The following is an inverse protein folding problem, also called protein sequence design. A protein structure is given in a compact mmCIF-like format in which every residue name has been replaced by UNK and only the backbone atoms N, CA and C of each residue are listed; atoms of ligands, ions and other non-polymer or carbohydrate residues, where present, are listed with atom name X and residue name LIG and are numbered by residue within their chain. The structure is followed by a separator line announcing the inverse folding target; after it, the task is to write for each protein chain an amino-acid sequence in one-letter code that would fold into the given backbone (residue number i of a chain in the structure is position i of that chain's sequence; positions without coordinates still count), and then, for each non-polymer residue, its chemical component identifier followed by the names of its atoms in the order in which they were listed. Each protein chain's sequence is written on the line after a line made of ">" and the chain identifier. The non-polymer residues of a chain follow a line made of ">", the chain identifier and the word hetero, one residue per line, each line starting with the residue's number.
data_IF_817784647979
#
_entry.id   IF_817784647979
#
_cell.length_a   1.000
_cell.length_b   1.000
_cell.length_c   1.000
_cell.angle_alpha   90.00
_cell.angle_beta   90.00
_cell.angle_gamma   90.00
#
_symmetry.space_group_name_H-M   'P 1'
#
loop_
_entity.id
_entity.type
_entity.pdbx_description
1 polymer ?
#
# COMPACT_ATOMS: atom_id res chain seq x y z
N UNK A 1 -14.91 -17.59 17.70
CA UNK A 1 -14.93 -17.14 16.94
C UNK A 1 -13.99 -15.70 16.98
N UNK A 2 -12.75 -15.94 15.84
CA UNK A 2 -11.53 -14.90 16.53
C UNK A 2 -12.70 -13.58 15.85
N UNK A 3 -12.10 -12.44 16.44
CA UNK A 3 -12.80 -10.77 16.12
C UNK A 3 -12.14 -10.65 14.85
N UNK A 4 -12.83 -9.89 14.20
CA UNK A 4 -12.84 -9.55 12.87
C UNK A 4 -12.54 -8.07 12.81
N UNK A 5 -12.40 -7.54 14.25
CA UNK A 5 -12.12 -6.05 14.77
C UNK A 5 -10.51 -5.52 14.33
N UNK A 6 -9.92 -6.57 14.75
CA UNK A 6 -8.40 -6.17 14.05
C UNK A 6 -8.11 -5.98 12.61
N UNK A 7 -9.00 -6.76 11.82
CA UNK A 7 -9.06 -6.42 10.21
C UNK A 7 -9.99 -5.87 10.05
N UNK A 8 -10.54 -5.19 10.71
CA UNK A 8 -11.56 -3.78 10.08
C UNK A 8 -10.68 -2.64 10.83
N UNK A 9 -10.31 -3.01 11.43
CA UNK A 9 -9.04 -1.23 12.03
C UNK A 9 -7.65 -1.54 11.22
N UNK A 10 -6.97 -2.27 10.57
CA UNK A 10 -6.31 -2.46 9.62
C UNK A 10 -6.19 -1.53 8.12
N UNK A 11 -7.66 -2.40 7.81
CA UNK A 11 -8.43 -1.88 6.54
C UNK A 11 -8.56 -0.30 6.54
N UNK A 12 -8.98 0.30 7.62
CA UNK A 12 -9.16 1.48 7.93
C UNK A 12 -7.88 2.32 7.87
N UNK A 13 -7.07 1.87 8.91
CA UNK A 13 -5.54 2.78 8.49
C UNK A 13 -5.19 2.46 7.34
N UNK A 14 -4.83 1.52 6.64
CA UNK A 14 -4.42 1.20 5.16
C UNK A 14 -5.18 2.08 4.40
N UNK A 15 -6.40 2.48 4.90
CA UNK A 15 -6.87 3.52 3.63
C UNK A 15 -6.70 5.14 3.76
N UNK A 16 -5.96 5.51 5.32
CA UNK A 16 -5.75 6.68 5.44
C UNK A 16 -3.93 6.19 5.47
N UNK A 17 -3.14 5.31 5.09
CA UNK A 17 -1.99 4.88 4.77
C UNK A 17 -2.16 5.56 3.45
N UNK A 18 -2.89 4.87 2.22
CA UNK A 18 -2.80 4.79 0.79
C UNK A 18 -3.06 6.56 0.75
N UNK A 19 -4.24 7.16 1.55
CA UNK A 19 -4.36 8.70 1.20
C UNK A 19 -2.94 10.04 1.67
N UNK A 20 -2.30 9.27 2.39
CA UNK A 20 -1.19 10.04 3.06
C UNK A 20 0.05 9.81 1.92
N UNK A 21 0.07 8.41 1.69
CA UNK A 21 0.38 8.20 0.16
C UNK A 21 0.65 8.90 -0.75
N UNK A 22 -0.40 9.05 -1.69
CA UNK A 22 -1.02 10.32 -1.85
C UNK A 22 -0.65 11.73 -2.30
N UNK A 23 -0.31 12.22 -0.84
CA UNK A 23 -0.10 13.64 -0.68
C UNK A 23 1.72 13.69 -0.34
N UNK A 24 2.07 15.06 -0.31
CA UNK A 24 3.65 15.95 -0.06
C UNK A 24 4.26 15.14 1.61
N UNK A 25 3.12 14.64 1.94
CA UNK A 25 3.56 13.90 3.49
C UNK A 25 4.63 13.04 3.53
N UNK A 26 4.86 12.21 2.86
CA UNK A 26 5.56 10.46 1.85
C UNK A 26 6.99 11.28 2.12
N UNK A 27 7.15 12.80 1.90
CA UNK A 27 8.83 13.00 1.83
C UNK A 27 9.58 12.96 3.67
N UNK A 28 8.31 13.01 4.93
CA UNK A 28 8.54 12.31 5.86
C UNK A 28 8.46 10.92 6.06
N UNK A 29 8.27 10.09 5.40
CA UNK A 29 8.77 8.95 5.82
C UNK A 29 9.69 8.46 5.58
N UNK A 30 10.10 7.59 6.39
CA UNK A 30 11.43 6.65 5.95
C UNK A 30 11.21 5.19 5.81
N UNK A 31 12.44 4.24 5.97
CA UNK A 31 12.42 2.50 5.35
C UNK A 31 11.63 2.31 6.15
N UNK A 32 11.69 2.84 7.67
CA UNK A 32 11.25 1.56 8.96
C UNK A 32 9.95 1.66 8.57
N UNK A 33 9.31 2.90 8.58
CA UNK A 33 7.50 3.31 8.50
C UNK A 33 7.19 2.53 7.47
N UNK A 34 8.10 2.93 6.13
CA UNK A 34 6.97 2.25 4.55
C UNK A 34 7.25 0.35 4.94
N UNK A 35 8.64 -0.57 5.89
CA UNK A 35 8.33 -1.41 5.90
C UNK A 35 6.89 -2.18 7.27
N UNK A 36 6.93 -1.39 8.09
CA UNK A 36 5.57 -1.43 8.54
C UNK A 36 4.34 -1.53 8.37
N UNK A 37 4.11 -0.81 7.41
CA UNK A 37 2.96 -0.43 6.13
C UNK A 37 3.20 -1.59 5.23
N UNK A 38 4.14 -2.44 5.16
CA UNK A 38 4.29 -2.93 4.22
C UNK A 38 4.00 -4.80 4.87
N UNK A 39 4.35 -4.51 6.40
CA UNK A 39 3.49 -5.55 7.08
C UNK A 39 1.75 -5.26 7.63
N UNK A 40 1.60 -4.08 7.41
CA UNK A 40 -0.16 -4.21 7.46
C UNK A 40 -0.60 -4.57 6.38
N UNK A 41 -0.22 -4.20 4.93
CA UNK A 41 -0.27 -4.81 3.55
C UNK A 41 -0.82 -6.37 3.91
N UNK A 42 0.16 -6.92 4.57
CA UNK A 42 0.56 -8.46 4.48
C UNK A 42 -0.36 -9.05 5.34
N UNK A 43 -0.63 -8.55 6.62
CA UNK A 43 -1.55 -8.46 7.32
C UNK A 43 -2.66 -8.96 6.92
N UNK A 44 -3.39 -7.60 6.03
CA UNK A 44 -5.00 -7.41 5.67
C UNK A 44 -4.99 -8.42 4.25
N UNK A 45 -3.93 -8.82 3.24
CA UNK A 45 -3.73 -9.66 2.53
C UNK A 45 -4.23 -11.24 3.08
N UNK A 46 -3.62 -11.59 4.16
CA UNK A 46 -3.76 -12.68 4.85
C UNK A 46 -5.12 -12.69 5.97
N UNK A 47 -5.40 -12.01 6.62
CA UNK A 47 -6.66 -12.55 7.28
C UNK A 47 -7.93 -12.43 6.06
N UNK A 48 -7.67 -11.72 5.17
CA UNK A 48 -8.80 -11.48 3.96
C UNK A 48 -9.08 -13.10 3.54
N UNK A 49 -7.54 -13.41 3.05
CA UNK A 49 -7.56 -14.67 2.48
C UNK A 49 -8.24 -16.14 3.31
N UNK A 50 -7.83 -15.62 4.27
CA UNK A 50 -8.25 -17.11 5.23
C UNK A 50 -9.65 -17.04 6.03
N UNK A 51 -10.49 -16.05 5.59
CA UNK A 51 -11.49 -15.90 5.73
C UNK A 51 -12.79 -16.01 4.64
N UNK A 52 -14.09 -16.53 4.78
CA UNK A 52 -15.05 -16.86 3.53
C UNK A 52 -15.22 -15.62 3.26
N UNK A 53 -16.00 -15.50 1.93
CA UNK A 53 -16.39 -14.26 1.17
C UNK A 53 -17.50 -13.44 1.81
N UNK A 54 -18.36 -14.27 2.85
CA UNK A 54 -19.39 -13.35 3.37
C UNK A 54 -18.90 -12.22 4.59
N UNK A 55 -17.72 -13.40 5.14
CA UNK A 55 -16.92 -12.13 6.59
C UNK A 55 -15.92 -11.17 5.60
N UNK A 56 -15.42 -11.33 4.43
CA UNK A 56 -14.65 -10.12 4.10
C UNK A 56 -15.47 -9.54 3.61
N UNK A 57 -16.34 -9.28 2.85
CA UNK A 57 -17.73 -8.09 2.68
C UNK A 57 -18.43 -7.86 3.98
N UNK A 58 -17.94 -8.45 4.97
CA UNK A 58 -18.63 -7.87 6.27
C UNK A 58 -17.68 -6.83 6.76
N UNK A 59 -16.62 -7.26 6.54
CA UNK A 59 -15.01 -6.49 7.15
C UNK A 59 -15.20 -5.24 6.33
N UNK A 60 -14.96 -5.45 5.17
CA UNK A 60 -14.88 -4.42 4.14
C UNK A 60 -16.44 -2.74 4.41
N UNK A 61 -17.71 -3.79 4.44
CA UNK A 61 -18.38 -2.76 4.94
C UNK A 61 -18.66 -2.03 6.09
N UNK A 62 -18.13 -2.40 7.20
CA UNK A 62 -18.14 -2.34 8.27
C UNK A 62 -16.80 -1.09 8.39
N UNK A 63 -15.61 -0.99 7.23
CA UNK A 63 -14.48 0.09 7.02
C UNK A 63 -15.24 0.84 6.74
N UNK A 64 -16.41 0.51 5.65
CA UNK A 64 -16.74 1.93 4.38
C UNK A 64 -17.76 2.59 5.74
N UNK A 65 -18.06 2.24 6.63
CA UNK A 65 -18.61 3.19 7.46
C UNK A 65 -17.94 3.98 8.81
N UNK A 66 -16.54 3.81 8.94
CA UNK A 66 -15.40 4.39 9.26
C UNK A 66 -14.96 5.45 8.44
N UNK A 67 -14.58 5.26 7.25
CA UNK A 67 -13.69 6.08 6.29
C UNK A 67 -14.46 6.57 5.22
N UNK A 68 -14.57 7.77 4.32
CA UNK A 68 -15.32 7.77 3.12
C UNK A 68 -15.30 7.14 1.96
N UNK A 69 -13.86 5.97 1.50
CA UNK A 69 -13.42 5.76 1.01
C UNK A 69 -12.65 3.93 1.35
N UNK A 70 -13.34 3.22 0.79
CA UNK A 70 -12.52 1.69 0.74
C UNK A 70 -12.08 1.39 -0.39
N UNK A 71 -11.01 1.12 -0.52
CA UNK A 71 -10.93 0.27 -1.84
C UNK A 71 -11.25 -1.09 -1.54
N UNK A 72 -11.84 -1.43 -3.57
CA UNK A 72 -12.58 -2.40 -3.03
C UNK A 72 -11.38 -4.02 -3.16
N UNK A 73 -12.35 -5.26 -2.71
CA UNK A 73 -11.76 -6.36 -1.83
C UNK A 73 -10.66 -6.84 -2.80
N UNK A 74 -10.20 -6.71 -4.86
CA UNK A 74 -9.23 -6.95 -4.47
C UNK A 74 -8.35 -6.09 -4.76
N UNK A 75 -8.51 -4.80 -4.92
CA UNK A 75 -7.32 -3.90 -4.01
C UNK A 75 -6.86 -4.29 -2.91
N UNK A 76 -7.54 -4.84 -1.93
CA UNK A 76 -7.20 -4.99 -0.34
C UNK A 76 -6.97 -6.73 -0.65
N UNK A 77 -6.50 -7.53 -1.55
CA UNK A 77 -5.84 -8.77 -1.62
C UNK A 77 -4.50 -8.77 -2.43
N UNK A 78 -4.44 -7.38 -2.78
CA UNK A 78 -3.28 -7.34 -3.69
C UNK A 78 -2.77 -5.50 -3.02
N UNK A 79 -2.88 -5.17 -1.70
CA UNK A 79 -3.19 -4.49 -1.14
C UNK A 79 -1.44 -3.60 -1.04
N UNK A 80 -0.63 -4.56 -1.23
CA UNK A 80 1.25 -4.16 -0.76
C UNK A 80 1.38 -3.68 -2.27
N UNK A 81 1.06 -4.17 -3.11
CA UNK A 81 1.31 -3.61 -4.75
C UNK A 81 0.70 -2.57 -5.10
N UNK A 82 -0.73 -2.33 -4.72
CA UNK A 82 -0.95 -1.06 -4.73
C UNK A 82 -0.36 0.56 -3.96
N UNK A 83 -0.26 0.13 -2.20
CA UNK A 83 0.75 0.80 -1.82
C UNK A 83 1.81 1.09 -2.89
N UNK A 84 2.90 0.42 -2.97
CA UNK A 84 3.93 0.68 -3.81
C UNK A 84 3.80 1.68 -5.47
N UNK A 85 2.59 0.98 -5.84
CA UNK A 85 2.10 2.03 -6.86
C UNK A 85 1.76 3.36 -6.49
N UNK A 86 1.04 3.77 -5.69
CA UNK A 86 0.72 4.73 -5.33
C UNK A 86 1.79 5.73 -4.87
N UNK A 87 2.99 5.10 -4.09
CA UNK A 87 4.28 5.39 -4.17
C UNK A 87 4.93 6.64 -4.77
N UNK A 88 5.41 5.08 -6.07
CA UNK A 88 6.19 5.08 -7.23
C UNK A 88 5.83 6.40 -8.24
N UNK A 89 4.04 6.49 -8.22
CA UNK A 89 3.35 8.13 -8.88
C UNK A 89 3.63 8.85 -7.96
N UNK A 90 4.15 9.16 -6.79
CA UNK A 90 3.90 10.59 -5.73
C UNK A 90 5.39 11.02 -6.51
N UNK A 91 4.80 12.37 -6.92
CA UNK A 91 6.21 12.94 -7.27
C UNK A 91 6.68 13.73 -6.12
N UNK A 92 6.65 13.69 -4.76
CA UNK A 92 6.83 13.71 -3.04
C UNK A 92 8.13 12.18 -2.65
N UNK A 93 7.99 11.50 -3.07
CA UNK A 93 8.83 10.47 -2.41
C UNK A 93 10.16 10.59 -3.25
N UNK A 94 10.84 10.63 -1.73
CA UNK A 94 12.24 11.41 -1.61
C UNK A 94 13.22 9.73 -2.52
N UNK A 95 14.42 10.14 -3.36
CA UNK A 95 15.24 9.26 -3.53
C UNK A 95 15.32 8.07 -2.76
N UNK A 96 15.97 8.32 -1.62
CA UNK A 96 16.10 7.42 -1.25
C UNK A 96 14.61 6.22 -0.78
N UNK A 97 13.65 6.39 -0.54
CA UNK A 97 12.29 5.64 -0.16
C UNK A 97 12.45 5.29 -1.69
N UNK A 98 12.43 5.80 -2.62
CA UNK A 98 12.47 5.09 -4.26
C UNK A 98 13.53 4.37 -4.59
N UNK A 99 14.30 3.98 -4.06
CA UNK A 99 15.50 2.84 -4.79
C UNK A 99 15.10 2.06 -3.42
N UNK A 100 14.69 2.27 -1.90
CA UNK A 100 13.88 1.34 -1.36
C UNK A 100 13.03 0.24 -1.75
N UNK A 101 12.07 1.27 -2.26
CA UNK A 101 10.90 0.46 -2.62
C UNK A 101 10.89 -0.20 -4.16
N UNK A 102 11.84 -0.02 -4.98
CA UNK A 102 12.41 -0.47 -6.61
C UNK A 102 13.05 -2.17 -5.90
N UNK A 103 14.25 -2.09 -5.30
CA UNK A 103 14.48 -2.82 -4.53
C UNK A 103 13.64 -3.94 -4.17
N UNK A 104 12.24 -3.61 -3.07
CA UNK A 104 11.60 -4.30 -2.78
C UNK A 104 10.52 -4.86 -3.34
N UNK A 105 9.93 -4.11 -4.31
CA UNK A 105 9.03 -4.74 -5.03
C UNK A 105 9.24 -5.52 -6.72
N UNK A 106 10.58 -4.82 -6.99
CA UNK A 106 10.96 -5.65 -8.23
C UNK A 106 11.12 -7.10 -7.87
N UNK A 107 11.62 -7.45 -6.70
CA UNK A 107 11.99 -8.60 -5.84
C UNK A 107 10.70 -9.25 -5.86
N UNK A 108 9.30 -8.73 -5.90
CA UNK A 108 8.16 -9.68 -5.19
C UNK A 108 7.03 -9.62 -6.53
N UNK A 109 7.39 -8.65 -7.82
CA UNK A 109 7.09 -8.41 -9.12
C UNK A 109 7.94 -8.98 -10.11
N UNK A 110 8.64 -9.72 -9.96
CA UNK A 110 9.97 -10.25 -11.14
C UNK A 110 8.95 -10.72 -11.81
N UNK A 111 8.46 -10.08 -12.75
CA UNK A 111 7.93 -10.46 -14.41
C UNK A 111 8.01 -9.34 -15.73
N UNK A 112 9.46 -9.26 -15.24
CA UNK A 112 10.68 -8.65 -16.50
C UNK A 112 10.35 -7.41 -17.19
N UNK A 113 9.19 -6.25 -16.77
CA UNK A 113 8.97 -5.42 -17.28
C UNK A 113 9.76 -4.23 -16.40
N UNK A 114 10.82 -3.75 -17.43
CA UNK A 114 11.35 -2.61 -16.86
C UNK A 114 10.27 -1.06 -16.66
N UNK A 115 10.16 -0.75 -15.88
CA UNK A 115 9.47 0.79 -16.06
C UNK A 115 10.09 2.09 -15.96
N UNK A 116 10.03 2.44 -17.52
CA UNK A 116 11.05 3.61 -17.11
C UNK A 116 10.43 5.38 -16.84
N UNK A 117 9.90 5.30 -16.04
CA UNK A 117 8.83 6.68 -16.24
C UNK A 117 9.31 7.46 -15.00
N UNK A 118 10.04 6.87 -13.97
CA UNK A 118 10.35 8.00 -13.22
C UNK A 118 11.66 7.93 -12.44
N UNK A 119 12.43 7.38 -13.22
CA UNK A 119 13.75 7.05 -13.12
C UNK A 119 14.28 8.61 -14.27
N UNK A 120 13.65 8.96 -15.13
CA UNK A 120 13.77 9.96 -16.31
C UNK A 120 13.53 11.42 -15.39
N UNK A 121 12.55 11.04 -14.12
CA UNK A 121 12.60 12.47 -13.65
C UNK A 121 13.52 12.91 -12.26
N UNK A 122 14.23 12.14 -11.85
CA UNK A 122 15.75 11.79 -11.22
C UNK A 122 17.05 12.10 -11.97
N UNK A 123 16.76 11.77 -13.09
CA UNK A 123 18.03 11.68 -13.83
C UNK A 123 17.91 13.60 -14.67
N UNK A 124 16.62 14.17 -15.03
CA UNK A 124 16.45 15.40 -15.44
C UNK A 124 16.76 16.65 -14.16
N UNK A 125 16.71 16.05 -13.01
CA UNK A 125 16.90 17.09 -12.00
C UNK A 125 18.29 17.00 -11.14
N UNK A 126 18.92 16.29 -12.04
CA UNK A 126 20.34 15.62 -11.45
C UNK A 126 21.67 16.49 -12.76
N UNK A 127 21.00 17.30 -13.67
CA UNK A 127 21.51 18.17 -14.27
C UNK A 127 21.64 19.45 -14.16
#
# INVERSE_FOLDING_TARGET
>A
MSSIEPLITAIVNYCRVLDEASTPRVKLWNHSFLEKCSEWCLFIETELMIHSKDTREKCYQLASKKIEYVPSLLHLLDAQHQLYKTLLINEHVTLDLYYFIMKTYDFLNAAGQPRPDILTKYIKNAV
#
